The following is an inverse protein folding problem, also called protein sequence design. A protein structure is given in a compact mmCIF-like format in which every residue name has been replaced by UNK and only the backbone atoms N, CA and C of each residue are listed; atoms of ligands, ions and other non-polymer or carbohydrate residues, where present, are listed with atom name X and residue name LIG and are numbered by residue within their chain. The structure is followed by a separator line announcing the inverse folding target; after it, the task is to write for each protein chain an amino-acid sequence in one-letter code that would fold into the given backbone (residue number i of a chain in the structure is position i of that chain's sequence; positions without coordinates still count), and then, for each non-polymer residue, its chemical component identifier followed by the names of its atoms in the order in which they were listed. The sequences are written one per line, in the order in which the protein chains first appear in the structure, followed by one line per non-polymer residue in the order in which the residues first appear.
data_IF_129612885768
#
_entry.id   IF_129612885768
#
_cell.length_a   1.000
_cell.length_b   1.000
_cell.length_c   1.000
_cell.angle_alpha   90.00
_cell.angle_beta   90.00
_cell.angle_gamma   90.00
#
_symmetry.space_group_name_H-M   'P 1'
#
loop_
_entity.id
_entity.type
_entity.pdbx_description
1 polymer ?
#
# COMPACT_ATOMS: atom_id res chain seq x y z
N UNK A 1 19.31 -4.48 12.21
CA UNK A 1 17.96 -5.12 12.26
C UNK A 1 16.73 -4.14 12.08
N UNK A 2 16.00 -4.97 10.83
CA UNK A 2 14.50 -4.54 10.76
C UNK A 2 13.91 -4.28 11.02
N UNK A 3 13.42 -3.14 11.71
CA UNK A 3 12.22 -2.55 12.70
C UNK A 3 10.90 -3.04 12.25
N UNK A 4 10.08 -3.81 12.75
CA UNK A 4 8.91 -4.36 12.55
C UNK A 4 7.85 -3.27 12.38
N UNK A 5 8.25 -2.08 12.31
CA UNK A 5 7.01 -0.75 11.76
C UNK A 5 6.99 -1.41 10.48
N UNK A 6 5.86 -1.86 10.04
CA UNK A 6 4.98 -1.90 8.71
C UNK A 6 4.89 -0.34 8.21
N UNK A 7 6.15 -0.89 7.06
CA UNK A 7 6.39 0.55 6.02
C UNK A 7 5.21 0.90 5.32
N UNK A 8 3.61 1.26 6.21
CA UNK A 8 3.18 1.85 5.04
C UNK A 8 3.78 2.69 3.90
N UNK A 9 4.68 3.41 4.03
CA UNK A 9 5.20 3.86 2.76
C UNK A 9 5.60 3.26 1.57
N UNK A 10 6.69 2.23 2.28
CA UNK A 10 7.00 1.31 1.13
C UNK A 10 5.27 0.45 0.83
N UNK A 11 4.53 -0.06 1.54
CA UNK A 11 3.37 -0.59 0.92
C UNK A 11 2.78 0.69 -0.17
N UNK A 12 2.52 1.46 0.26
CA UNK A 12 1.86 2.67 -1.12
C UNK A 12 3.17 2.89 -2.14
N UNK A 13 4.03 2.65 -1.91
CA UNK A 13 5.01 2.63 -3.38
C UNK A 13 4.93 1.45 -3.71
N UNK A 14 5.00 0.42 -3.35
CA UNK A 14 4.28 -0.99 -3.64
C UNK A 14 2.99 -0.81 -4.82
N UNK A 15 2.04 -0.50 -4.12
CA UNK A 15 0.82 -0.42 -4.98
C UNK A 15 0.78 0.86 -5.79
N UNK A 16 1.35 1.89 -5.88
CA UNK A 16 1.33 2.52 -6.46
C UNK A 16 2.18 2.03 -8.50
N UNK A 17 3.39 1.66 -7.66
CA UNK A 17 3.78 0.60 -8.80
C UNK A 17 3.13 -0.27 -9.32
N UNK A 18 2.42 -1.04 -8.71
CA UNK A 18 1.12 -2.28 -9.31
C UNK A 18 0.59 -1.81 -10.04
N UNK A 19 -0.09 -0.18 -9.56
CA UNK A 19 -0.95 0.22 -10.33
C UNK A 19 -0.93 0.74 -11.69
N UNK A 20 0.13 1.12 -11.95
CA UNK A 20 1.11 2.01 -13.03
C UNK A 20 1.67 0.85 -13.91
N UNK A 21 1.69 -0.41 -13.50
CA UNK A 21 1.77 -1.38 -14.98
C UNK A 21 1.11 -1.38 -15.50
N UNK A 22 1.27 -1.45 -16.89
CA UNK A 22 0.44 -1.37 -17.83
C UNK A 22 1.20 -2.63 -18.84
N UNK A 23 0.50 -3.39 -19.45
CA UNK A 23 1.07 -4.91 -19.94
C UNK A 23 1.06 -4.14 -21.78
N UNK A 24 0.67 -3.25 -21.74
CA UNK A 24 0.72 -2.20 -23.39
C UNK A 24 2.10 -2.39 -23.50
N UNK A 25 2.82 -1.91 -22.48
CA UNK A 25 4.11 -0.87 -22.09
C UNK A 25 5.14 -1.91 -22.33
N UNK A 26 5.01 -2.88 -21.62
CA UNK A 26 5.80 -4.12 -21.37
C UNK A 26 5.84 -5.50 -21.92
N UNK A 27 6.99 -6.03 -22.02
CA UNK A 27 6.60 -7.32 -22.70
C UNK A 27 6.06 -8.21 -21.61
N UNK A 28 6.08 -9.49 -22.12
CA UNK A 28 4.74 -10.35 -21.31
C UNK A 28 5.64 -10.85 -19.73
N UNK A 29 7.08 -11.10 -20.64
CA UNK A 29 7.63 -12.01 -19.62
C UNK A 29 8.45 -10.97 -18.20
N UNK A 30 8.21 -9.51 -18.70
CA UNK A 30 9.12 -8.81 -18.13
C UNK A 30 8.16 -8.25 -16.64
N UNK A 31 6.42 -7.87 -17.64
CA UNK A 31 5.42 -8.03 -16.87
C UNK A 31 5.22 -8.96 -16.21
N UNK A 32 4.88 -9.98 -15.97
CA UNK A 32 5.14 -11.42 -15.15
C UNK A 32 6.05 -11.23 -14.08
N UNK A 33 7.02 -11.00 -14.79
CA UNK A 33 8.59 -10.96 -13.37
C UNK A 33 8.10 -9.69 -12.38
N UNK A 34 8.04 -8.45 -12.98
CA UNK A 34 7.63 -7.43 -12.22
C UNK A 34 6.17 -7.18 -10.72
N UNK A 35 5.15 -7.71 -11.69
CA UNK A 35 3.91 -8.15 -10.95
C UNK A 35 4.36 -9.13 -10.01
N UNK A 36 5.21 -10.12 -10.17
CA UNK A 36 5.40 -10.98 -9.35
C UNK A 36 6.57 -10.34 -7.96
N UNK A 37 7.49 -9.79 -8.55
CA UNK A 37 8.41 -9.23 -7.27
C UNK A 37 7.58 -8.18 -6.36
N UNK A 38 6.65 -7.78 -6.77
CA UNK A 38 6.11 -6.46 -6.23
C UNK A 38 4.83 -7.32 -5.34
N UNK A 39 4.68 -8.50 -6.11
CA UNK A 39 3.57 -9.67 -4.93
C UNK A 39 4.21 -10.05 -4.28
N UNK A 40 5.83 -10.53 -3.55
CA UNK A 40 6.33 -11.39 -3.16
C UNK A 40 6.96 -10.16 -2.42
N UNK A 41 7.16 -9.25 -2.62
CA UNK A 41 7.64 -7.88 -1.56
C UNK A 41 6.50 -7.36 -0.21
N UNK A 42 5.19 -7.13 -1.12
CA UNK A 42 3.92 -7.33 -0.33
C UNK A 42 3.64 -7.82 0.56
N UNK A 43 3.99 -9.23 0.64
CA UNK A 43 3.83 -10.44 1.53
C UNK A 43 4.98 -10.37 2.92
N UNK A 44 5.82 -10.11 2.69
CA UNK A 44 6.52 -9.31 3.67
C UNK A 44 6.31 -8.77 4.72
N UNK A 45 5.13 -7.38 4.65
CA UNK A 45 4.62 -6.54 4.97
C UNK A 45 3.29 -6.91 5.14
N UNK A 46 2.66 -7.93 4.98
CA UNK A 46 1.48 -8.61 5.54
C UNK A 46 1.57 -9.99 5.68
N UNK A 47 2.20 -10.39 6.47
CA UNK A 47 2.51 -11.61 7.34
C UNK A 47 1.48 -12.10 8.34
N UNK A 48 1.23 -13.27 7.33
CA UNK A 48 -0.19 -14.17 8.09
C UNK A 48 0.47 -14.46 9.73
N UNK A 49 -0.45 -13.94 10.65
CA UNK A 49 -0.35 -14.06 11.38
C UNK A 49 -1.66 -15.39 11.84
N UNK A 50 -1.51 -16.06 13.22
CA UNK A 50 -2.82 -16.13 14.09
C UNK A 50 -3.91 -15.30 14.49
N UNK A 51 -3.33 -14.17 14.74
CA UNK A 51 -3.98 -13.00 15.34
C UNK A 51 -5.28 -12.69 14.49
N UNK A 52 -6.06 -12.90 14.23
CA UNK A 52 -7.77 -12.61 13.42
C UNK A 52 -7.81 -11.01 13.42
N UNK A 53 -7.42 -10.42 14.99
CA UNK A 53 -7.85 -8.90 14.86
C UNK A 53 -6.68 -8.32 13.75
N UNK A 54 -4.92 -8.68 14.29
CA UNK A 54 -4.02 -8.33 13.42
C UNK A 54 -4.14 -8.05 11.85
N UNK A 55 -4.66 -9.56 11.28
CA UNK A 55 -4.88 -9.80 10.30
C UNK A 55 -6.13 -9.07 9.64
N UNK A 56 -7.00 -8.95 10.37
CA UNK A 56 -8.19 -7.61 10.06
C UNK A 56 -7.69 -6.06 9.35
N UNK A 57 -6.99 -5.74 10.63
CA UNK A 57 -5.92 -4.52 10.74
C UNK A 57 -5.45 -4.21 9.39
N UNK A 58 -4.20 -5.18 9.27
CA UNK A 58 -3.66 -5.08 7.83
C UNK A 58 -3.99 -5.32 6.86
N UNK A 59 -5.61 -5.91 6.40
CA UNK A 59 -6.28 -5.77 5.59
C UNK A 59 -6.81 -4.03 5.43
N UNK A 60 -7.20 -3.82 6.73
CA UNK A 60 -7.72 -2.01 6.48
C UNK A 60 -6.87 -1.50 6.02
N UNK A 61 -5.80 -1.69 6.67
CA UNK A 61 -4.86 -0.60 6.02
C UNK A 61 -3.84 -0.91 4.63
N UNK A 62 -4.19 -2.14 4.10
CA UNK A 62 -4.42 -2.09 2.47
C UNK A 62 -5.18 -1.68 1.94
N UNK A 63 -6.27 -1.55 2.43
CA UNK A 63 -7.40 -0.53 1.60
C UNK A 63 -7.11 0.46 1.65
N UNK A 64 -6.97 1.21 2.95
CA UNK A 64 -6.76 3.04 3.16
C UNK A 64 -5.56 3.13 2.41
N UNK A 65 -4.53 1.83 1.88
CA UNK A 65 -3.36 2.48 1.01
C UNK A 65 -3.88 2.59 -0.44
N UNK A 66 -4.76 1.43 -0.88
CA UNK A 66 -5.19 1.65 -2.45
C UNK A 66 -6.06 2.65 -2.65
N UNK A 67 -6.84 3.25 -1.59
CA UNK A 67 -7.31 4.03 -1.73
C UNK A 67 -6.54 5.96 -2.10
N UNK A 68 -5.75 5.70 -1.18
CA UNK A 68 -4.34 6.88 -1.18
C UNK A 68 -3.99 6.71 -2.45
N UNK A 69 -3.33 5.86 -3.50
CA UNK A 69 -2.81 5.84 -4.46
C UNK A 69 -4.15 6.00 -5.41
N UNK A 70 -5.08 5.82 -5.74
CA UNK A 70 -6.48 5.98 -6.35
C UNK A 70 -6.83 7.28 -6.51
N UNK A 71 -5.97 8.26 -5.41
CA UNK A 71 -6.68 10.04 -5.11
C UNK A 71 -5.90 10.65 -6.50
N UNK A 72 -6.61 12.07 -6.76
CA UNK A 72 -5.84 13.23 -7.94
C UNK A 72 -4.62 13.69 -7.23
N UNK A 73 -3.69 14.04 -7.59
CA UNK A 73 -3.00 14.83 -7.13
C UNK A 73 -2.98 15.85 -6.59
N UNK A 74 -4.49 16.46 -7.04
CA UNK A 74 -4.59 17.67 -5.90
C UNK A 74 -4.95 17.36 -4.32
N UNK A 75 -4.82 15.96 -3.97
CA UNK A 75 -4.74 15.41 -2.65
C UNK A 75 -3.38 14.83 -2.08
N UNK A 76 -2.63 15.88 -2.99
CA UNK A 76 -0.82 15.04 -2.32
C UNK A 76 -0.41 16.09 -1.41
N UNK A 77 -0.55 16.62 -0.21
CA UNK A 77 -0.57 17.12 0.27
C UNK A 77 -1.17 16.30 1.51
N UNK A 78 -2.67 15.93 1.34
CA UNK A 78 -3.15 15.35 2.58
C UNK A 78 -3.21 14.16 2.52
N UNK A 79 -2.72 13.29 1.41
CA UNK A 79 -2.16 12.03 1.29
C UNK A 79 -0.24 11.77 2.30
N UNK A 80 0.24 13.12 1.74
CA UNK A 80 1.73 13.16 2.63
C UNK A 80 1.72 13.35 4.14
N UNK A 81 0.84 13.77 4.60
CA UNK A 81 0.64 13.71 6.14
C UNK A 81 -0.05 12.85 6.79
N UNK A 82 -0.89 11.83 5.74
CA UNK A 82 -1.09 10.47 6.38
C UNK A 82 -0.35 9.76 6.37
N UNK A 83 0.33 9.49 5.19
CA UNK A 83 1.63 8.53 5.80
C UNK A 83 2.28 8.73 6.40
N UNK A 84 3.02 9.99 6.57
CA UNK A 84 4.21 9.99 7.62
C UNK A 84 3.39 10.09 9.62
N UNK A 85 2.45 9.81 8.88
CA UNK A 85 1.96 9.11 10.78
C UNK A 85 2.40 7.81 11.00
N UNK A 86 2.76 7.44 12.33
CA UNK A 86 3.06 6.57 13.07
C UNK A 86 2.14 5.11 12.57
N UNK A 87 1.07 5.50 12.54
CA UNK A 87 -0.15 4.80 12.00
C UNK A 87 -1.40 5.48 11.53
N UNK A 88 -1.92 4.76 10.65
CA UNK A 88 -3.06 5.24 9.34
C UNK A 88 -4.02 5.07 10.52
N UNK A 89 -4.70 6.56 9.66
CA UNK A 89 -5.88 6.27 10.44
C UNK A 89 -7.09 5.46 10.49
N UNK A 90 -8.35 5.52 10.80
CA UNK A 90 -9.45 4.70 10.20
C UNK A 90 -9.56 5.02 8.89
N UNK A 91 -10.83 4.32 8.08
CA UNK A 91 -11.30 4.63 6.56
C UNK A 91 -11.95 6.08 6.84
N UNK A 92 -13.07 6.25 7.61
CA UNK A 92 -13.51 7.04 7.91
C UNK A 92 -12.61 8.76 8.50
N UNK A 93 -11.51 8.47 8.83
CA UNK A 93 -10.81 9.42 9.30
C UNK A 93 -10.02 10.16 8.37
N UNK A 94 -9.87 9.07 7.31
CA UNK A 94 -9.12 9.18 6.38
C UNK A 94 -10.15 10.02 4.99
N UNK A 95 -11.30 10.16 5.10
CA UNK A 95 -11.99 10.59 4.10
C UNK A 95 -12.70 12.22 5.00
N UNK A 96 -12.32 12.14 5.93
CA UNK A 96 -12.56 13.59 6.72
C UNK A 96 -11.64 14.85 6.49
N UNK A 97 -10.35 13.64 6.36
CA UNK A 97 -8.69 14.89 6.14
C UNK A 97 -9.12 15.48 4.54
N UNK A 98 -9.72 14.83 3.27
CA UNK A 98 -9.76 15.16 2.01
C UNK A 98 -10.29 16.39 1.55
#
# INVERSE_FOLDING_TARGET
MYSGAGNITRIYELCKQFFVLEHNVLGLEEYYSQVMGICEELKMYQLVTSDVPSMLKQREDFNIVRFLVGLKPEYESVRSQILASPKLPSFPDVFSRL
#
